data_IF_929712037230
#
_entry.id   IF_929712037230
#
_cell.length_a   1.000
_cell.length_b   1.000
_cell.length_c   1.000
_cell.angle_alpha   90.00
_cell.angle_beta   90.00
_cell.angle_gamma   90.00
#
_symmetry.space_group_name_H-M   'P 1'
#
loop_
_entity.id
_entity.type
_entity.pdbx_description
1 polymer ?
#
# COMPACT_ATOMS: atom_id res chain seq x y z
N UNK A 1 29.39 -98.21 -6.48
CA UNK A 1 27.49 -98.78 -6.61
C UNK A 1 26.50 -97.95 -6.09
N UNK A 2 25.79 -97.65 -6.74
CA UNK A 2 24.67 -96.18 -6.70
C UNK A 2 23.37 -97.03 -5.90
N UNK A 3 23.44 -96.03 -4.38
CA UNK A 3 21.33 -95.62 -4.65
C UNK A 3 21.31 -95.01 -3.46
N UNK A 4 21.29 -93.77 -3.04
CA UNK A 4 20.14 -92.72 -3.29
C UNK A 4 19.12 -93.38 -1.91
N UNK A 5 18.62 -92.26 -1.12
CA UNK A 5 17.34 -90.91 -1.35
C UNK A 5 17.52 -91.16 0.59
N UNK A 6 16.86 -90.16 1.22
CA UNK A 6 15.97 -88.92 0.81
C UNK A 6 16.16 -87.65 1.67
N UNK A 7 16.06 -86.51 1.49
CA UNK A 7 15.83 -85.59 2.04
C UNK A 7 14.46 -85.10 2.72
N UNK A 8 14.54 -84.70 3.95
CA UNK A 8 13.49 -83.52 4.26
C UNK A 8 14.30 -83.02 5.16
N UNK A 9 13.95 -81.32 5.66
CA UNK A 9 14.68 -80.21 6.36
C UNK A 9 13.28 -79.58 7.31
N UNK A 10 13.54 -79.43 8.47
CA UNK A 10 12.88 -78.85 9.39
C UNK A 10 11.37 -78.07 9.15
N UNK A 11 10.42 -77.84 9.59
CA UNK A 11 9.52 -77.00 10.14
C UNK A 11 9.85 -76.06 11.03
N UNK A 12 9.54 -74.57 10.65
CA UNK A 12 9.86 -73.37 11.12
C UNK A 12 10.49 -72.21 10.64
N UNK A 13 10.30 -71.82 9.60
CA UNK A 13 10.32 -70.45 8.62
C UNK A 13 9.34 -69.50 9.24
N UNK A 14 9.36 -68.57 10.76
CA UNK A 14 8.59 -67.62 10.55
C UNK A 14 9.03 -66.66 9.43
N UNK A 15 8.09 -66.42 8.49
CA UNK A 15 8.13 -65.29 7.65
C UNK A 15 7.65 -63.46 7.81
N UNK A 16 8.56 -62.92 8.61
CA UNK A 16 8.60 -61.92 8.24
C UNK A 16 8.42 -61.18 7.21
N UNK A 17 7.00 -60.86 7.41
CA UNK A 17 6.22 -59.69 6.45
C UNK A 17 6.97 -58.48 6.54
N UNK A 18 7.77 -58.06 6.05
CA UNK A 18 8.15 -56.17 5.88
C UNK A 18 6.92 -55.48 5.17
N UNK A 19 6.11 -54.94 5.72
CA UNK A 19 5.41 -54.39 5.05
C UNK A 19 6.28 -52.93 4.68
N UNK A 20 6.75 -52.98 3.71
CA UNK A 20 7.26 -51.88 2.81
C UNK A 20 5.97 -51.35 2.36
N UNK A 21 6.05 -50.01 3.15
CA UNK A 21 5.32 -49.38 3.43
C UNK A 21 5.32 -48.20 2.07
N UNK A 22 5.39 -48.81 0.57
CA UNK A 22 5.38 -47.65 -0.30
C UNK A 22 4.79 -46.09 0.37
N UNK A 23 5.69 -45.52 0.85
CA UNK A 23 5.05 -43.88 0.52
C UNK A 23 5.07 -43.74 -0.88
N UNK A 24 3.63 -43.35 -1.71
CA UNK A 24 3.85 -42.81 -2.87
C UNK A 24 3.21 -41.28 -2.08
N UNK A 25 4.66 -40.58 -2.66
CA UNK A 25 5.21 -39.16 -2.51
C UNK A 25 3.86 -38.51 -2.66
N UNK A 26 2.65 -38.11 -1.91
CA UNK A 26 1.84 -37.28 -2.02
C UNK A 26 2.44 -36.10 -3.26
N UNK A 27 1.23 -35.82 -4.27
CA UNK A 27 1.90 -35.03 -5.21
C UNK A 27 0.68 -33.90 -4.66
N UNK A 28 1.82 -32.48 -3.98
CA UNK A 28 0.93 -31.55 -4.11
C UNK A 28 -0.33 -31.07 -5.02
N UNK A 29 -1.44 -29.65 -4.78
CA UNK A 29 -2.11 -29.02 -4.80
C UNK A 29 -1.77 -28.55 -5.37
N UNK A 30 -2.24 -27.93 -6.84
CA UNK A 30 -1.60 -26.76 -7.58
C UNK A 30 -1.70 -25.58 -7.09
N UNK A 31 -0.88 -24.87 -6.84
CA UNK A 31 -0.86 -23.77 -5.73
C UNK A 31 -1.61 -22.56 -6.48
N UNK A 32 -2.35 -21.79 -5.64
CA UNK A 32 -3.13 -20.83 -5.95
C UNK A 32 -2.67 -19.83 -6.05
N UNK A 33 -2.51 -18.75 -7.26
CA UNK A 33 -1.51 -17.89 -7.61
C UNK A 33 -2.32 -16.42 -6.73
N UNK A 34 -1.42 -15.87 -6.56
CA UNK A 34 -1.37 -14.67 -5.53
C UNK A 34 -2.29 -13.48 -6.58
N UNK A 35 -3.66 -12.48 -5.30
CA UNK A 35 -3.57 -11.58 -6.29
C UNK A 35 -2.70 -10.84 -6.74
N UNK A 36 -3.10 -10.15 -7.94
CA UNK A 36 -2.11 -9.42 -9.01
C UNK A 36 -0.70 -10.08 -9.12
N UNK A 37 -0.58 -11.34 -9.14
CA UNK A 37 0.59 -12.10 -9.76
C UNK A 37 0.20 -13.20 -10.20
N UNK A 38 1.18 -14.15 -10.28
CA UNK A 38 1.11 -15.22 -11.08
C UNK A 38 2.50 -16.18 -10.19
N UNK A 39 1.98 -17.59 -10.37
CA UNK A 39 2.79 -18.63 -9.98
C UNK A 39 3.28 -19.32 -11.41
N UNK A 40 4.41 -19.70 -11.12
CA UNK A 40 5.40 -20.67 -12.31
C UNK A 40 5.36 -21.81 -11.26
N UNK A 41 5.37 -23.05 -12.00
CA UNK A 41 5.31 -24.29 -11.23
C UNK A 41 6.07 -24.87 -12.62
N UNK A 42 7.58 -25.79 -11.92
CA UNK A 42 8.11 -26.68 -12.12
C UNK A 42 7.82 -27.96 -11.92
N UNK A 43 7.29 -28.62 -12.96
CA UNK A 43 6.74 -30.14 -12.91
C UNK A 43 7.75 -31.31 -13.14
N UNK A 44 7.78 -31.83 -12.57
CA UNK A 44 8.71 -33.51 -12.85
C UNK A 44 7.98 -34.86 -12.84
N UNK A 45 7.63 -35.43 -13.42
CA UNK A 45 6.92 -36.60 -13.60
C UNK A 45 5.78 -36.36 -13.34
N UNK A 46 4.90 -35.16 -13.81
CA UNK A 46 3.32 -35.62 -13.20
C UNK A 46 3.37 -34.40 -11.85
N UNK A 47 4.40 -34.38 -10.97
CA UNK A 47 4.18 -33.29 -9.85
C UNK A 47 4.78 -31.82 -9.77
N UNK A 48 4.38 -31.14 -9.44
CA UNK A 48 4.55 -29.94 -8.78
C UNK A 48 6.02 -30.01 -7.95
N UNK A 49 7.25 -29.43 -7.80
CA UNK A 49 7.89 -29.70 -7.19
C UNK A 49 8.00 -28.55 -6.68
N UNK A 50 8.26 -27.76 -7.18
CA UNK A 50 8.71 -26.12 -7.07
C UNK A 50 7.93 -25.27 -7.91
N UNK A 51 7.37 -24.30 -6.70
CA UNK A 51 6.80 -23.06 -7.28
C UNK A 51 7.25 -21.67 -7.03
N UNK A 52 7.48 -21.06 -7.85
CA UNK A 52 7.64 -19.61 -8.04
C UNK A 52 6.84 -18.64 -8.28
N UNK A 53 6.46 -17.76 -7.35
CA UNK A 53 5.58 -16.50 -7.56
C UNK A 53 6.19 -15.13 -7.92
N UNK A 54 5.45 -14.63 -9.00
CA UNK A 54 5.35 -13.45 -9.89
C UNK A 54 4.74 -12.50 -9.39
N UNK A 55 4.86 -11.07 -8.93
CA UNK A 55 3.83 -10.24 -8.82
C UNK A 55 4.14 -9.52 -10.52
N UNK A 56 3.17 -9.10 -10.85
CA UNK A 56 2.91 -7.73 -11.73
C UNK A 56 2.54 -6.53 -11.41
N UNK A 57 3.12 -5.86 -12.18
CA UNK A 57 2.80 -4.22 -12.21
C UNK A 57 3.28 -3.57 -11.11
N UNK A 58 3.02 -2.86 -10.46
CA UNK A 58 3.62 -1.94 -8.86
C UNK A 58 3.46 -2.42 -7.91
N UNK A 59 3.15 -4.16 -7.87
CA UNK A 59 3.38 -5.15 -6.38
C UNK A 59 4.76 -5.92 -6.48
N UNK A 60 5.09 -5.92 -5.34
CA UNK A 60 6.37 -6.28 -4.51
C UNK A 60 5.96 -7.66 -3.90
N UNK A 61 6.59 -8.79 -3.78
CA UNK A 61 6.42 -9.81 -3.11
C UNK A 61 6.18 -9.80 -1.76
N UNK A 62 5.59 -10.27 -0.56
CA UNK A 62 5.49 -9.95 0.68
C UNK A 62 5.45 -11.48 0.91
N UNK A 63 6.72 -11.59 1.78
CA UNK A 63 7.02 -13.53 1.74
C UNK A 63 7.86 -14.38 0.98
N UNK A 64 8.42 -15.21 0.56
CA UNK A 64 8.97 -16.23 0.32
C UNK A 64 9.01 -16.25 -1.09
N UNK A 65 9.53 -15.77 -1.95
CA UNK A 65 9.28 -16.23 -3.40
C UNK A 65 9.30 -17.48 -4.05
N UNK A 66 9.65 -18.63 -3.29
CA UNK A 66 9.75 -20.00 -4.04
C UNK A 66 8.72 -20.94 -2.51
N UNK A 67 7.83 -22.01 -3.24
CA UNK A 67 7.61 -22.89 -2.19
C UNK A 67 8.56 -24.16 -2.51
N UNK A 68 8.44 -25.15 -2.12
CA UNK A 68 9.08 -26.56 -2.30
C UNK A 68 7.89 -27.65 -1.94
N UNK A 69 7.68 -28.74 -3.22
CA UNK A 69 6.04 -29.66 -2.27
C UNK A 69 7.60 -30.63 -1.85
N UNK A 70 6.86 -30.77 -0.28
CA UNK A 70 6.83 -31.80 0.28
C UNK A 70 6.72 -33.24 -0.18
N UNK A 71 7.06 -34.41 0.67
CA UNK A 71 6.58 -35.31 0.56
C UNK A 71 5.47 -36.47 1.04
N UNK A 72 5.08 -35.44 1.55
CA UNK A 72 3.73 -34.93 2.66
C UNK A 72 2.91 -34.56 1.86
N UNK A 73 2.86 -34.08 0.18
CA UNK A 73 2.36 -33.31 -0.36
C UNK A 73 1.89 -31.89 0.59
N UNK A 74 2.49 -31.42 1.42
CA UNK A 74 2.43 -30.17 1.55
C UNK A 74 3.26 -28.80 1.05
N UNK A 75 3.39 -28.23 0.57
CA UNK A 75 4.15 -26.71 0.28
C UNK A 75 4.57 -26.06 1.10
N UNK A 76 5.55 -25.83 1.16
CA UNK A 76 6.89 -25.52 2.25
C UNK A 76 7.64 -24.16 1.77
N UNK A 77 7.94 -22.92 2.38
CA UNK A 77 6.74 -22.81 3.44
C UNK A 77 5.20 -22.58 3.24
N UNK A 78 4.37 -22.86 4.52
CA UNK A 78 2.94 -23.09 4.26
C UNK A 78 2.21 -21.84 3.94
N UNK A 79 2.33 -21.10 4.52
CA UNK A 79 2.30 -19.47 3.73
C UNK A 79 2.87 -19.33 2.72
N UNK A 80 2.15 -19.11 1.55
CA UNK A 80 2.46 -18.35 0.54
C UNK A 80 2.40 -17.25 0.66
N UNK A 81 3.26 -16.59 -0.58
CA UNK A 81 3.62 -14.81 -0.40
C UNK A 81 2.33 -14.30 -1.31
N UNK A 82 2.33 -12.79 -0.63
CA UNK A 82 1.70 -11.81 -0.81
C UNK A 82 2.00 -11.04 -2.57
N UNK A 83 0.94 -10.97 -3.09
CA UNK A 83 1.61 -9.72 -3.95
C UNK A 83 0.83 -8.22 -3.40
N UNK A 84 1.75 -7.29 -3.31
CA UNK A 84 1.82 -6.11 -2.24
C UNK A 84 1.87 -4.73 -3.07
N UNK A 85 1.28 -3.84 -2.65
CA UNK A 85 1.90 -2.84 -3.26
C UNK A 85 1.94 -1.63 -2.11
N UNK A 86 3.01 -0.79 -2.39
CA UNK A 86 2.85 0.11 -1.07
C UNK A 86 1.79 1.27 -1.12
N UNK A 87 1.04 1.69 -0.40
CA UNK A 87 -0.55 2.66 -0.98
C UNK A 87 0.02 3.79 0.13
N UNK A 88 1.14 4.00 1.12
CA UNK A 88 1.63 5.39 1.88
C UNK A 88 2.60 6.51 1.35
N UNK A 89 3.50 5.70 0.05
CA UNK A 89 4.11 6.31 -1.03
C UNK A 89 3.69 7.55 -1.51
N UNK A 90 4.51 8.63 -1.37
CA UNK A 90 4.00 10.30 -2.18
C UNK A 90 2.43 10.74 -1.53
N UNK A 91 2.13 9.65 0.16
CA UNK A 91 1.01 10.55 0.55
C UNK A 91 1.26 11.29 1.46
N UNK A 92 0.46 11.52 1.97
CA UNK A 92 0.07 12.36 3.52
C UNK A 92 0.69 12.13 4.74
N UNK A 93 1.37 12.61 5.21
CA UNK A 93 2.47 11.59 6.73
C UNK A 93 2.58 13.09 7.63
N UNK A 94 2.09 12.15 8.90
CA UNK A 94 2.42 13.50 10.44
C UNK A 94 3.32 12.77 11.44
N UNK A 95 3.71 13.77 12.32
CA UNK A 95 4.25 13.24 13.28
C UNK A 95 4.07 14.30 14.87
N UNK A 96 4.64 13.44 15.57
CA UNK A 96 4.03 13.90 16.95
C UNK A 96 4.71 15.48 17.23
N UNK A 97 6.06 15.40 16.81
CA UNK A 97 6.49 16.76 16.97
C UNK A 97 8.23 16.46 15.94
N UNK A 98 8.56 17.99 15.42
CA UNK A 98 9.47 18.17 14.61
C UNK A 98 10.62 18.48 15.36
N UNK A 99 11.28 17.40 15.02
CA UNK A 99 13.18 17.36 15.55
C UNK A 99 13.97 17.98 14.21
N UNK A 100 15.23 17.83 13.91
CA UNK A 100 16.50 18.15 13.42
C UNK A 100 16.11 18.09 12.27
N UNK A 101 15.56 16.86 11.71
CA UNK A 101 15.91 15.77 10.65
C UNK A 101 14.98 15.91 9.52
N UNK A 102 13.84 17.31 9.87
CA UNK A 102 13.24 18.01 8.90
C UNK A 102 11.28 17.18 8.71
N UNK A 103 11.05 17.03 7.84
CA UNK A 103 9.31 17.30 7.58
C UNK A 103 8.98 15.78 7.75
N UNK A 104 7.77 15.26 8.43
CA UNK A 104 7.27 14.05 8.12
C UNK A 104 6.85 13.54 6.73
N UNK A 105 6.51 14.49 5.39
CA UNK A 105 6.39 14.03 4.32
C UNK A 105 8.04 13.16 4.08
N UNK A 106 8.88 13.32 4.25
CA UNK A 106 10.47 12.38 4.08
C UNK A 106 10.11 10.83 4.63
N UNK A 107 9.24 10.50 4.89
CA UNK A 107 8.86 9.51 5.63
C UNK A 107 8.41 8.11 4.64
N UNK A 108 7.51 8.99 3.47
CA UNK A 108 6.59 8.55 2.53
C UNK A 108 6.92 8.92 1.32
N UNK A 109 8.36 9.33 1.11
CA UNK A 109 8.76 9.57 -0.36
C UNK A 109 9.72 9.22 -1.26
N UNK A 110 9.62 8.06 -0.56
CA UNK A 110 9.87 6.64 -1.56
C UNK A 110 11.56 6.18 -1.37
N UNK A 111 12.12 7.36 -0.47
CA UNK A 111 13.80 7.43 -0.25
C UNK A 111 14.22 7.02 0.93
N UNK A 112 15.01 5.69 1.18
CA UNK A 112 15.15 4.94 2.51
C UNK A 112 16.59 5.89 2.79
N UNK A 113 17.11 6.56 2.44
CA UNK A 113 18.21 7.41 3.12
C UNK A 113 18.01 9.07 3.71
N UNK A 114 16.76 9.55 3.25
CA UNK A 114 16.17 11.29 3.57
C UNK A 114 15.54 10.56 4.73
N UNK A 115 15.50 10.83 6.50
CA UNK A 115 14.64 11.04 7.09
C UNK A 115 14.46 11.83 7.99
N UNK A 116 13.05 11.68 9.07
CA UNK A 116 12.71 12.79 9.93
C UNK A 116 12.99 12.41 11.02
N UNK A 117 12.66 13.38 11.84
CA UNK A 117 13.20 12.72 13.30
C UNK A 117 12.10 13.69 14.30
N UNK A 118 11.54 13.07 15.24
CA UNK A 118 10.99 13.76 16.62
C UNK A 118 12.15 14.59 17.27
N UNK A 119 11.20 15.67 18.02
CA UNK A 119 12.12 16.32 19.62
C UNK A 119 11.72 14.66 20.24
N UNK A 120 13.01 14.90 21.44
CA UNK A 120 12.79 13.95 22.60
C UNK A 120 11.84 14.16 23.28
N UNK A 121 11.43 13.06 23.72
CA UNK A 121 9.61 13.34 24.18
C UNK A 121 8.97 11.76 24.77
N UNK A 122 7.71 11.19 25.59
CA UNK A 122 7.43 10.33 25.65
C UNK A 122 6.92 10.01 24.80
N UNK A 123 6.45 8.80 23.93
CA UNK A 123 6.04 8.01 23.18
C UNK A 123 5.87 8.80 22.18
N UNK A 124 6.64 9.21 21.39
CA UNK A 124 6.85 9.64 19.98
C UNK A 124 6.17 9.13 18.80
N UNK A 125 5.51 9.56 17.83
CA UNK A 125 4.63 8.92 16.48
C UNK A 125 4.76 9.18 15.40
N UNK A 126 4.96 8.46 14.13
CA UNK A 126 4.82 8.57 12.91
C UNK A 126 3.46 7.99 12.84
N UNK A 127 2.21 9.01 11.23
CA UNK A 127 1.18 8.54 11.11
C UNK A 127 1.51 9.16 9.60
N UNK A 128 0.28 8.38 8.72
CA UNK A 128 0.13 8.61 7.31
C UNK A 128 -1.77 8.77 7.27
N UNK A 129 -1.95 9.30 6.61
CA UNK A 129 -3.11 9.10 5.86
C UNK A 129 -3.58 8.66 4.54
N UNK A 130 -3.83 7.92 4.22
CA UNK A 130 -3.96 6.97 3.07
C UNK A 130 -4.45 7.48 1.58
N UNK A 131 -5.70 8.23 2.41
CA UNK A 131 -6.36 9.11 1.38
C UNK A 131 -7.71 7.83 1.55
N UNK A 132 -8.04 7.11 1.89
CA UNK A 132 -8.76 5.49 1.61
C UNK A 132 -8.71 4.70 2.89
N UNK A 133 -9.70 3.57 2.69
CA UNK A 133 -9.71 2.68 3.42
C UNK A 133 -9.05 1.44 3.00
N UNK A 134 -8.19 1.07 3.50
CA UNK A 134 -7.10 -0.28 2.84
C UNK A 134 -7.10 -1.05 3.98
N UNK A 135 -7.23 -2.30 3.40
CA UNK A 135 -6.79 -3.98 4.16
C UNK A 135 -4.87 -3.96 4.25
N UNK A 136 -4.80 -3.69 5.46
CA UNK A 136 -3.62 -3.23 5.83
C UNK A 136 -2.46 -4.61 6.06
N UNK A 137 -1.93 -5.41 5.18
CA UNK A 137 -1.12 -6.83 5.06
C UNK A 137 0.34 -6.70 5.61
N UNK A 138 0.22 -5.60 6.09
CA UNK A 138 1.66 -5.65 7.05
C UNK A 138 2.55 -3.41 6.60
N UNK A 139 3.82 -3.25 7.38
CA UNK A 139 4.39 -2.16 7.01
C UNK A 139 5.85 -2.61 6.98
N UNK A 140 7.17 -1.70 6.46
CA UNK A 140 8.15 -1.97 6.17
C UNK A 140 8.88 -0.29 6.72
N UNK A 141 9.74 -0.49 7.95
CA UNK A 141 10.11 0.57 8.31
C UNK A 141 11.82 0.65 8.05
N UNK A 142 12.14 1.69 7.44
CA UNK A 142 13.24 1.70 7.44
C UNK A 142 14.13 2.81 8.58
N UNK A 143 15.17 2.44 8.86
CA UNK A 143 15.61 3.94 10.03
C UNK A 143 17.02 4.24 9.60
N UNK A 144 17.40 5.30 10.21
CA UNK A 144 18.52 5.92 9.95
C UNK A 144 19.69 4.69 10.03
N UNK A 145 21.07 4.47 9.69
CA UNK A 145 22.12 3.84 10.28
C UNK A 145 22.66 4.04 11.74
N UNK A 146 22.08 3.79 12.38
CA UNK A 146 22.36 3.53 13.73
C UNK A 146 20.84 2.33 14.87
N UNK A 147 21.86 1.61 15.52
CA UNK A 147 21.37 0.45 16.08
C UNK A 147 20.43 1.10 17.34
N UNK A 148 19.42 0.47 17.72
CA UNK A 148 18.65 0.95 19.07
C UNK A 148 18.09 -0.16 18.89
N UNK A 149 18.58 -0.82 20.69
CA UNK A 149 18.54 -2.08 21.24
C UNK A 149 17.05 -1.93 22.52
N UNK A 150 16.15 -2.81 22.14
CA UNK A 150 15.32 -2.96 23.34
C UNK A 150 14.49 -2.00 23.06
N UNK A 151 13.74 -1.96 21.99
CA UNK A 151 13.04 -0.86 21.61
C UNK A 151 11.18 -1.77 21.35
N UNK A 152 10.61 -0.60 21.69
CA UNK A 152 9.05 -1.46 22.04
C UNK A 152 8.56 -0.34 20.65
N UNK A 153 7.79 -1.18 20.03
CA UNK A 153 6.61 -0.37 18.61
C UNK A 153 5.78 -0.88 18.23
N UNK A 154 4.64 0.02 18.46
CA UNK A 154 3.34 -0.21 18.40
C UNK A 154 2.69 0.20 17.03
N UNK A 155 2.67 -0.75 15.74
CA UNK A 155 1.58 -0.09 14.48
C UNK A 155 0.44 -0.06 14.75
N UNK A 156 -0.47 0.44 14.58
CA UNK A 156 -2.11 0.48 14.83
C UNK A 156 -2.37 1.31 13.38
N UNK A 157 -3.93 0.74 13.33
CA UNK A 157 -4.48 0.88 12.10
C UNK A 157 -6.07 0.77 12.64
N UNK A 158 -6.72 1.75 11.84
CA UNK A 158 -8.31 2.20 11.70
C UNK A 158 -8.60 3.81 11.27
N UNK A 159 -9.65 4.48 11.75
CA UNK A 159 -9.56 5.38 10.91
C UNK A 159 -10.08 6.96 12.09
N UNK A 160 -9.89 6.56 13.11
CA UNK A 160 -9.90 7.69 14.43
C UNK A 160 -8.52 8.62 13.50
N UNK A 161 -8.64 9.98 13.28
CA UNK A 161 -7.63 11.21 13.02
C UNK A 161 -6.60 11.65 13.89
N UNK A 162 -8.14 12.10 15.01
CA UNK A 162 -7.73 13.31 16.01
C UNK A 162 -6.70 12.53 17.13
N UNK A 163 -7.11 11.09 17.04
CA UNK A 163 -6.03 10.42 18.06
C UNK A 163 -5.46 8.56 17.87
N UNK A 164 -4.70 9.11 17.34
CA UNK A 164 -4.25 7.81 16.54
C UNK A 164 -4.16 6.53 17.41
N UNK A 165 -4.07 7.28 18.75
CA UNK A 165 -3.58 5.88 19.24
C UNK A 165 -4.57 5.09 20.10
N UNK A 166 -6.05 5.55 19.77
CA UNK A 166 -7.24 4.95 19.83
C UNK A 166 -7.69 4.12 18.79
N UNK A 167 -6.73 3.67 17.66
CA UNK A 167 -6.97 2.79 16.53
C UNK A 167 -6.48 1.65 17.03
N UNK A 168 -7.08 0.26 16.67
CA UNK A 168 -6.63 -1.06 17.41
C UNK A 168 -5.31 -1.24 16.77
N UNK A 169 -4.32 -1.99 17.72
CA UNK A 169 -2.83 -2.37 17.81
C UNK A 169 -2.94 -3.50 16.55
N UNK A 170 -2.40 -3.21 15.09
CA UNK A 170 -2.65 -4.56 14.23
C UNK A 170 -1.32 -4.98 14.61
N UNK A 171 -0.08 -4.94 14.84
CA UNK A 171 1.12 -5.42 15.80
C UNK A 171 2.37 -4.73 16.08
N UNK A 172 3.02 -5.76 16.79
CA UNK A 172 3.91 -5.03 17.97
C UNK A 172 5.07 -5.33 17.51
N UNK A 173 6.32 -5.24 17.97
CA UNK A 173 7.75 -4.84 17.56
C UNK A 173 8.14 -4.98 18.84
N UNK A 174 9.13 -6.09 19.30
CA UNK A 174 10.16 -5.85 20.98
C UNK A 174 11.27 -6.46 20.23
N UNK A 175 12.39 -5.45 20.27
CA UNK A 175 13.84 -6.07 19.96
C UNK A 175 14.35 -4.89 19.87
N UNK A 176 15.74 -5.63 18.85
CA UNK A 176 17.03 -4.41 18.67
C UNK A 176 16.70 -3.62 17.20
N UNK A 177 16.17 -2.89 16.51
CA UNK A 177 16.74 -2.29 15.44
C UNK A 177 17.99 -2.26 14.54
N UNK A 178 18.16 -2.91 13.93
CA UNK A 178 19.41 -3.45 13.34
C UNK A 178 19.96 -2.45 12.20
N UNK A 179 20.69 -1.91 12.03
CA UNK A 179 21.21 -0.90 10.91
C UNK A 179 21.58 -1.78 9.62
N UNK A 180 20.93 -0.73 8.74
CA UNK A 180 21.31 -1.44 7.64
C UNK A 180 20.22 -2.42 6.84
N UNK A 181 19.48 -2.33 7.62
CA UNK A 181 18.30 -3.33 7.08
C UNK A 181 16.88 -2.84 7.83
N UNK A 182 15.93 -2.84 6.46
CA UNK A 182 14.20 -2.93 7.13
C UNK A 182 13.77 -2.91 7.96
N UNK A 183 12.90 -3.01 8.81
CA UNK A 183 12.06 -4.39 9.77
C UNK A 183 10.63 -3.61 9.31
N UNK A 184 10.39 -5.64 8.53
CA UNK A 184 9.22 -5.62 8.25
C UNK A 184 8.45 -6.33 8.85
N UNK A 185 7.39 -5.75 8.98
CA UNK A 185 6.19 -6.27 10.58
C UNK A 185 4.87 -6.36 9.71
N UNK A 186 3.97 -7.55 9.81
CA UNK A 186 3.34 -8.33 9.18
C UNK A 186 1.91 -7.73 10.63
N UNK A 187 0.77 -7.60 9.70
CA UNK A 187 -0.33 -7.25 10.22
C UNK A 187 -1.47 -8.93 10.08
N UNK A 188 -1.32 -9.36 11.56
CA UNK A 188 -2.15 -10.67 11.53
C UNK A 188 -3.47 -10.48 11.02
N UNK A 189 -4.68 -10.93 10.68
CA UNK A 189 -5.78 -10.90 10.11
C UNK A 189 -6.00 -9.86 9.43
N UNK A 190 -5.05 -9.12 8.84
CA UNK A 190 -5.55 -7.51 8.04
C UNK A 190 -6.65 -6.84 9.07
N UNK A 191 -6.15 -5.68 9.35
CA UNK A 191 -6.59 -4.11 9.75
C UNK A 191 -7.22 -3.37 8.98
N UNK A 192 -8.31 -3.18 8.62
CA UNK A 192 -8.64 -1.97 6.95
C UNK A 192 -8.88 -0.43 8.03
N UNK A 193 -8.16 0.61 7.44
CA UNK A 193 -7.97 1.64 8.18
C UNK A 193 -7.32 2.26 7.00
N UNK A 194 -7.91 4.11 7.12
CA UNK A 194 -7.24 5.33 6.82
C UNK A 194 -6.30 5.82 6.82
N UNK A 195 -6.16 5.11 8.55
CA UNK A 195 -5.06 5.74 9.04
C UNK A 195 -3.93 4.73 9.69
N UNK A 196 -2.62 4.88 9.18
CA UNK A 196 -1.71 3.69 9.78
C UNK A 196 -0.29 4.38 10.77
N UNK A 197 -0.71 4.22 12.11
CA UNK A 197 0.68 5.02 12.56
C UNK A 197 1.29 3.66 13.29
N UNK A 198 2.41 4.46 13.66
CA UNK A 198 3.87 3.65 14.44
C UNK A 198 3.91 4.56 15.86
N UNK A 199 3.83 4.36 17.27
CA UNK A 199 4.48 4.71 17.77
C UNK A 199 5.37 4.06 18.79
N UNK A 200 6.51 4.50 18.89
CA UNK A 200 7.62 4.01 19.95
C UNK A 200 7.12 4.25 21.55
N UNK A 201 7.23 3.51 22.23
CA UNK A 201 6.67 3.26 23.71
C UNK A 201 7.66 4.09 24.80
N UNK A 202 9.40 3.96 24.22
CA UNK A 202 9.96 5.05 25.32
C UNK A 202 10.48 6.36 24.98
N UNK A 203 10.72 6.86 25.96
CA UNK A 203 11.35 8.06 26.00
C UNK A 203 12.30 8.84 25.33
N UNK A 204 12.34 9.02 23.94
CA UNK A 204 13.20 9.20 22.92
C UNK A 204 12.91 10.19 21.99
N UNK A 205 13.97 10.91 21.42
CA UNK A 205 13.86 11.30 19.83
C UNK A 205 14.00 10.09 19.05
N UNK A 206 13.08 10.04 18.09
CA UNK A 206 13.10 8.99 16.95
C UNK A 206 12.81 9.15 15.63
N UNK A 207 13.50 8.89 15.13
CA UNK A 207 14.26 9.10 13.72
C UNK A 207 13.39 7.50 12.21
N UNK A 208 12.73 8.16 11.82
CA UNK A 208 12.57 7.33 10.47
C UNK A 208 12.55 7.95 9.47
N UNK A 209 12.73 6.74 8.48
CA UNK A 209 13.79 7.44 6.94
C UNK A 209 11.96 6.84 5.63
N UNK A 210 11.99 5.43 6.17
CA UNK A 210 11.15 5.76 5.25
C UNK A 210 9.76 4.33 6.32
N UNK A 211 8.95 4.82 5.86
CA UNK A 211 7.12 4.16 6.67
C UNK A 211 6.44 3.71 5.32
N UNK A 212 6.20 2.51 4.65
CA UNK A 212 5.81 1.92 3.53
C UNK A 212 4.65 0.69 4.48
N UNK A 213 3.51 1.08 3.62
CA UNK A 213 2.13 0.27 4.32
C UNK A 213 1.64 -0.16 3.12
N UNK A 214 1.79 -1.61 3.31
CA UNK A 214 1.31 -2.55 2.24
C UNK A 214 -0.24 -2.62 2.37
N UNK A 215 -0.26 -3.34 0.96
CA UNK A 215 -2.13 -3.40 0.82
C UNK A 215 -2.18 -4.82 -0.99
N UNK A 216 -2.80 -5.42 -0.52
CA UNK A 216 -3.03 -6.17 -1.81
C UNK A 216 -4.37 -5.20 -3.09
N UNK A 217 -4.50 -4.33 -2.28
CA UNK A 217 -5.70 -3.40 -2.84
C UNK A 217 -5.31 -1.91 -3.53
N UNK A 218 -5.00 -1.63 -4.83
CA UNK A 218 -5.18 -0.45 -4.93
C UNK A 218 -6.10 0.33 -5.15
N UNK A 219 -6.25 1.60 -4.35
CA UNK A 219 -7.62 2.86 -4.25
C UNK A 219 -6.94 3.58 -5.52
N UNK A 220 -7.30 2.75 -7.22
CA UNK A 220 -7.03 3.58 -8.27
C UNK A 220 -8.03 4.87 -7.99
N UNK A 221 -7.69 6.03 -8.49
CA UNK A 221 -8.43 6.99 -8.20
C UNK A 221 -9.30 6.85 -9.13
N UNK A 222 -10.72 6.88 -8.93
CA UNK A 222 -11.53 6.60 -9.25
C UNK A 222 -11.87 7.94 -10.64
N UNK A 223 -11.73 7.03 -12.41
CA UNK A 223 -11.46 7.90 -13.04
C UNK A 223 -13.39 8.53 -13.34
N UNK A 224 -13.97 7.86 -12.41
CA UNK A 224 -15.64 8.25 -12.55
C UNK A 224 -15.76 9.91 -12.31
N UNK A 225 -15.40 10.22 -11.51
CA UNK A 225 -15.10 11.71 -11.06
C UNK A 225 -14.82 12.62 -11.66
N UNK A 226 -14.13 12.15 -13.02
CA UNK A 226 -13.07 12.67 -14.05
C UNK A 226 -13.56 13.15 -15.21
N UNK A 227 -15.05 11.79 -15.18
CA UNK A 227 -15.73 11.47 -16.67
C UNK A 227 -16.75 12.49 -16.35
N UNK A 228 -17.47 12.56 -14.79
CA UNK A 228 -18.81 13.20 -15.08
C UNK A 228 -18.47 14.65 -14.91
N UNK A 229 -17.26 14.91 -14.31
CA UNK A 229 -16.75 16.34 -14.59
C UNK A 229 -16.56 16.83 -16.23
N UNK A 230 -16.21 15.63 -16.88
CA UNK A 230 -15.50 16.03 -18.61
C UNK A 230 -17.21 15.81 -19.36
N UNK A 231 -18.26 15.53 -18.83
CA UNK A 231 -19.90 15.26 -19.55
C UNK A 231 -20.21 16.43 -19.27
N UNK A 232 -20.01 17.16 -17.92
CA UNK A 232 -20.76 18.51 -17.27
C UNK A 232 -20.37 19.61 -18.07
N UNK A 233 -18.94 19.77 -18.22
CA UNK A 233 -18.02 20.96 -19.18
C UNK A 233 -18.88 20.84 -20.89
N UNK A 234 -18.67 19.42 -21.31
CA UNK A 234 -18.64 19.61 -22.48
C UNK A 234 -20.54 20.05 -22.95
N UNK A 235 -21.10 20.43 -21.99
CA UNK A 235 -22.37 20.80 -22.26
C UNK A 235 -22.22 22.13 -22.12
N UNK A 236 -21.46 23.08 -21.51
CA UNK A 236 -20.98 24.32 -21.67
C UNK A 236 -20.72 24.71 -22.65
N UNK A 237 -19.90 24.38 -23.53
CA UNK A 237 -19.26 24.54 -24.83
C UNK A 237 -19.86 24.77 -25.85
N UNK A 238 -21.58 23.62 -26.15
CA UNK A 238 -22.42 23.91 -26.41
C UNK A 238 -23.57 24.82 -26.62
N UNK A 239 -23.12 26.05 -25.47
CA UNK A 239 -24.18 26.95 -26.02
C UNK A 239 -23.29 28.31 -26.28
N UNK A 240 -22.18 28.35 -26.19
CA UNK A 240 -21.46 29.41 -26.87
C UNK A 240 -21.37 29.35 -28.51
N UNK A 241 -21.74 28.56 -29.20
CA UNK A 241 -22.08 28.21 -30.53
C UNK A 241 -22.68 29.23 -31.83
N UNK A 242 -23.93 29.97 -30.79
CA UNK A 242 -24.89 30.66 -30.88
C UNK A 242 -24.54 32.32 -31.27
N UNK A 243 -23.48 32.63 -31.32
CA UNK A 243 -23.58 34.24 -30.97
C UNK A 243 -22.34 34.69 -31.97
N UNK A 244 -22.68 34.08 -33.50
CA UNK A 244 -21.38 34.49 -34.19
C UNK A 244 -21.95 35.25 -35.25
N UNK A 245 -22.77 35.89 -35.34
CA UNK A 245 -23.01 36.99 -36.66
C UNK A 245 -23.45 38.21 -36.09
N UNK A 246 -22.31 39.28 -36.04
CA UNK A 246 -22.75 40.42 -36.70
C UNK A 246 -21.45 41.06 -37.76
N UNK A 247 -21.93 41.70 -38.76
CA UNK A 247 -20.98 41.56 -40.25
C UNK A 247 -20.41 42.87 -39.98
N UNK A 248 -19.10 42.84 -41.14
CA UNK A 248 -18.35 44.38 -40.60
C UNK A 248 -18.18 45.41 -41.57
N UNK A 249 -18.10 46.22 -40.75
CA UNK A 249 -17.95 47.81 -41.88
C UNK A 249 -18.82 48.78 -42.18
N UNK A 250 -18.86 50.01 -41.80
CA UNK A 250 -19.11 51.58 -42.17
C UNK A 250 -18.42 52.50 -41.26
N UNK A 251 -17.29 53.11 -41.76
CA UNK A 251 -16.39 54.58 -41.96
C UNK A 251 -16.86 55.74 -40.60
N UNK A 252 -15.77 56.24 -40.00
CA UNK A 252 -15.31 57.36 -39.39
C UNK A 252 -16.72 58.14 -39.34
N UNK A 253 -16.98 58.97 -37.90
CA UNK A 253 -16.29 60.08 -37.23
C UNK A 253 -17.10 60.49 -35.89
N UNK A 254 -16.42 61.02 -35.35
CA UNK A 254 -16.45 62.03 -33.93
C UNK A 254 -17.14 62.16 -32.72
N UNK A 255 -16.00 61.98 -31.67
CA UNK A 255 -16.94 62.22 -30.65
C UNK A 255 -17.41 61.06 -28.86
N UNK A 256 -16.62 61.39 -28.30
CA UNK A 256 -17.29 61.06 -26.87
C UNK A 256 -16.95 59.48 -26.33
N UNK A 257 -15.76 59.57 -26.52
CA UNK A 257 -15.37 58.08 -25.02
C UNK A 257 -16.41 58.62 -23.42
N UNK A 258 -17.34 57.72 -23.00
CA UNK A 258 -17.60 57.86 -22.11
C UNK A 258 -17.31 56.61 -21.06
N UNK A 259 -15.91 56.85 -20.59
CA UNK A 259 -15.59 55.16 -19.46
C UNK A 259 -16.49 55.34 -18.35
N UNK A 260 -17.17 54.00 -18.30
CA UNK A 260 -17.84 53.81 -17.06
C UNK A 260 -17.07 52.91 -16.10
N UNK A 261 -16.44 52.77 -15.22
CA UNK A 261 -15.84 51.97 -14.29
C UNK A 261 -16.77 51.65 -13.18
N UNK A 262 -17.04 50.32 -12.77
CA UNK A 262 -17.80 50.00 -11.71
C UNK A 262 -16.72 49.67 -10.77
N UNK A 263 -17.03 50.30 -9.56
CA UNK A 263 -16.22 50.42 -8.13
C UNK A 263 -16.77 49.59 -7.55
N UNK A 264 -16.32 48.26 -6.64
CA UNK A 264 -16.90 47.24 -6.04
C UNK A 264 -16.44 47.85 -4.46
N UNK A 265 -17.68 48.50 -3.79
CA UNK A 265 -17.29 48.17 -1.97
C UNK A 265 -19.02 47.97 -2.05
N UNK A 266 -18.55 46.49 -1.05
CA UNK A 266 -19.94 45.68 -0.12
C UNK A 266 -20.10 46.95 0.58
N UNK A 267 -21.49 47.65 0.20
CA UNK A 267 -22.34 47.70 0.58
C UNK A 267 -23.44 48.35 -0.15
N UNK A 268 -24.47 47.83 -0.88
CA UNK A 268 -25.36 48.28 -1.58
C UNK A 268 -24.95 49.65 -2.49
N UNK A 269 -24.67 48.85 -4.14
CA UNK A 269 -24.48 50.03 -5.35
C UNK A 269 -25.58 49.20 -6.33
N UNK A 270 -26.79 50.44 -6.67
CA UNK A 270 -27.57 50.96 -7.40
C UNK A 270 -26.53 51.59 -8.64
N UNK A 271 -26.46 51.48 -10.21
CA UNK A 271 -25.47 52.11 -11.19
C UNK A 271 -26.06 53.61 -11.25
N UNK A 272 -25.34 54.61 -10.99
CA UNK A 272 -25.47 55.91 -11.03
C UNK A 272 -24.92 56.09 -12.57
N UNK A 273 -25.58 56.88 -13.53
CA UNK A 273 -24.95 57.70 -14.46
C UNK A 273 -25.40 59.02 -14.56
N UNK A 274 -24.58 59.91 -14.49
CA UNK A 274 -24.75 61.27 -14.67
C UNK A 274 -25.04 62.12 -16.14
N UNK A 275 -26.63 62.79 -15.95
CA UNK A 275 -27.08 63.03 -17.18
C UNK A 275 -28.21 63.70 -17.70
N UNK A 276 -27.94 64.79 -16.95
CA UNK A 276 -28.65 66.30 -17.02
C UNK A 276 -30.49 66.31 -17.46
N UNK A 277 -31.18 67.09 -16.24
CA UNK A 277 -31.89 67.88 -17.06
C UNK A 277 -32.53 68.25 -15.37
N UNK A 278 -32.69 70.11 -15.49
CA UNK A 278 -33.20 70.91 -14.38
C UNK A 278 -34.70 70.35 -14.14
N UNK A 279 -35.24 72.11 -13.28
CA UNK A 279 -35.21 72.18 -11.82
C UNK A 279 -36.85 71.89 -11.21
N UNK A 280 -37.13 72.32 -10.26
CA UNK A 280 -37.56 72.97 -9.27
C UNK A 280 -37.22 73.09 -7.87
#
# INVERSE_FOLDING_TARGET
>A
HLQSRFTRPPTSAMLVIILIIASTAADCPFPEPPRNGRVIVTKLHKAARFARYVCGGEFELFGPSNQTCLSDGAWHPQDAPLCVADVAIGGTAFQSTIGIEGSSRLTVDGERNTCSETMLQTAPWFAVDLQGVYPVVGVKLDFPVATAANVTLYVRVGNFSEVFKDNPVCTAFHGTILSGRSLLLVCPGGLSGRYVSLHLRDTSAFSLCEFAVYSETLLVPQPEATALRAHAQKSLHNIEGLAGFVAIGVTLTVAGVLICMCCNTRLVKECCCRGRNDPV
#
